data_IF_017027255141
#
_entry.id   IF_017027255141
#
_cell.length_a   1.000
_cell.length_b   1.000
_cell.length_c   1.000
_cell.angle_alpha   90.00
_cell.angle_beta   90.00
_cell.angle_gamma   90.00
#
_symmetry.space_group_name_H-M   'P 1'
#
loop_
_entity.id
_entity.type
_entity.pdbx_description
1 polymer ?
#
# COMPACT_ATOMS: atom_id res chain seq x y z
N UNK A 1 8.61 17.02 3.85
CA UNK A 1 8.59 16.06 5.25
C UNK A 1 6.70 16.45 5.56
N UNK A 2 6.24 17.72 6.08
CA UNK A 2 5.58 17.66 6.72
C UNK A 2 4.12 17.12 6.25
N UNK A 3 3.90 17.25 4.76
CA UNK A 3 2.78 16.87 3.61
C UNK A 3 2.78 15.12 3.86
N UNK A 4 4.18 14.04 4.03
CA UNK A 4 4.07 12.93 4.48
C UNK A 4 2.81 12.68 5.71
N UNK A 5 3.36 13.15 6.97
CA UNK A 5 3.08 12.87 8.15
C UNK A 5 1.56 12.98 7.89
N UNK A 6 1.14 14.12 7.21
CA UNK A 6 -0.24 14.62 7.31
C UNK A 6 -1.04 14.10 6.48
N UNK A 7 -0.51 13.61 5.40
CA UNK A 7 -1.53 12.39 4.41
C UNK A 7 -0.93 10.91 4.61
N UNK A 8 -0.27 10.87 5.82
CA UNK A 8 -0.33 9.33 6.02
C UNK A 8 -1.98 8.54 6.49
N UNK A 9 -2.27 9.57 7.08
CA UNK A 9 -3.97 8.73 7.68
C UNK A 9 -4.73 8.74 7.03
N UNK A 10 -4.76 10.28 5.89
CA UNK A 10 -6.20 9.65 4.84
C UNK A 10 -5.60 8.74 3.76
N UNK A 11 -4.42 8.64 3.75
CA UNK A 11 -4.02 7.93 2.34
C UNK A 11 -4.52 6.12 2.98
N UNK A 12 -4.41 5.95 4.73
CA UNK A 12 -4.50 4.38 4.81
C UNK A 12 -5.79 4.53 4.19
N UNK A 13 -7.21 5.73 4.88
CA UNK A 13 -8.50 5.45 4.51
C UNK A 13 -8.71 5.55 3.29
N UNK A 14 -8.09 6.19 2.35
CA UNK A 14 -8.41 6.13 0.36
C UNK A 14 -8.14 4.84 0.05
N UNK A 15 -7.12 3.98 0.57
CA UNK A 15 -6.51 2.84 0.20
C UNK A 15 -7.52 1.58 0.54
N UNK A 16 -8.37 1.61 1.91
CA UNK A 16 -9.45 1.04 2.17
C UNK A 16 -10.68 1.08 1.21
N UNK A 17 -11.04 2.00 0.90
CA UNK A 17 -12.24 2.71 0.54
C UNK A 17 -11.97 2.07 -1.58
N UNK A 18 -10.80 2.40 -1.99
CA UNK A 18 -10.30 2.26 -3.22
C UNK A 18 -9.91 0.73 -3.70
N UNK A 19 -9.70 0.58 -5.08
CA UNK A 19 -8.83 -0.48 -5.05
C UNK A 19 -7.63 -0.07 -4.93
N UNK A 20 -6.79 -0.88 -4.01
CA UNK A 20 -5.62 -1.11 -3.81
C UNK A 20 -4.52 -0.32 -5.20
N UNK A 21 -4.66 -1.12 -6.36
CA UNK A 21 -3.59 -1.03 -7.55
C UNK A 21 -4.10 0.10 -7.74
N UNK A 22 -5.03 0.72 -7.90
CA UNK A 22 -5.43 2.29 -8.76
C UNK A 22 -4.71 3.66 -7.60
N UNK A 23 -5.46 3.15 -6.48
CA UNK A 23 -4.52 3.78 -5.54
C UNK A 23 -3.26 4.20 -5.41
N UNK A 24 -2.23 2.83 -5.79
CA UNK A 24 -0.76 3.07 -6.29
C UNK A 24 -0.53 3.68 -7.80
N UNK A 25 -1.46 3.38 -8.47
CA UNK A 25 -1.14 3.54 -9.61
C UNK A 25 -1.10 5.73 -9.88
N UNK A 26 -1.93 5.54 -9.02
CA UNK A 26 -2.10 7.34 -8.94
C UNK A 26 -0.76 7.99 -8.61
N UNK A 27 -0.64 7.45 -6.79
CA UNK A 27 0.86 7.39 -6.46
C UNK A 27 1.69 8.10 -7.43
N UNK A 28 2.56 6.99 -8.35
CA UNK A 28 3.07 6.98 -9.21
C UNK A 28 3.14 8.21 -10.25
N UNK A 29 1.56 8.41 -10.87
CA UNK A 29 1.32 9.57 -11.61
C UNK A 29 1.67 10.42 -10.84
N UNK A 30 1.35 10.99 -9.34
CA UNK A 30 1.87 11.97 -8.85
C UNK A 30 3.37 12.45 -8.27
N UNK A 31 3.86 11.52 -8.36
CA UNK A 31 5.05 11.11 -8.21
C UNK A 31 5.97 11.74 -9.89
N UNK A 32 5.68 11.42 -10.64
CA UNK A 32 5.90 11.83 -12.12
C UNK A 32 6.06 13.17 -12.41
N UNK A 33 4.64 13.68 -12.16
CA UNK A 33 4.30 15.13 -11.75
C UNK A 33 5.07 16.02 -10.99
N UNK A 34 5.44 15.73 -10.05
CA UNK A 34 6.60 16.22 -9.23
C UNK A 34 7.96 16.43 -9.55
N UNK A 35 8.45 15.30 -10.81
CA UNK A 35 9.62 14.94 -10.71
C UNK A 35 9.70 16.00 -12.14
N UNK A 36 8.43 16.27 -12.73
CA UNK A 36 8.27 17.39 -14.08
C UNK A 36 8.68 18.08 -13.49
N UNK A 37 7.65 18.78 -12.33
CA UNK A 37 7.88 20.09 -11.97
C UNK A 37 9.30 20.75 -11.87
N UNK A 38 10.20 19.45 -10.82
CA UNK A 38 11.73 19.70 -10.17
C UNK A 38 12.03 19.71 -11.67
N UNK A 39 12.27 19.56 -12.57
CA UNK A 39 12.46 19.45 -13.98
C UNK A 39 13.11 20.87 -14.59
N UNK A 40 12.05 21.55 -13.92
CA UNK A 40 11.69 22.95 -14.52
C UNK A 40 11.97 23.86 -13.79
N UNK A 41 11.94 23.50 -12.19
CA UNK A 41 11.87 24.90 -11.81
C UNK A 41 13.47 25.57 -11.40
N UNK A 42 12.78 26.56 -11.64
CA UNK A 42 14.05 27.65 -11.05
C UNK A 42 13.35 28.60 -10.28
N UNK A 43 12.68 28.31 -9.58
CA UNK A 43 12.33 29.26 -8.23
C UNK A 43 11.91 28.14 -7.30
N UNK A 44 12.55 29.25 -5.94
CA UNK A 44 12.39 28.15 -4.57
C UNK A 44 10.80 28.07 -4.60
N UNK A 45 9.85 28.52 -4.70
CA UNK A 45 8.83 28.27 -4.99
C UNK A 45 7.89 27.15 -5.15
N UNK A 46 8.17 27.06 -6.42
CA UNK A 46 8.24 26.01 -7.60
C UNK A 46 8.98 24.21 -7.11
N UNK A 47 9.90 24.40 -6.15
CA UNK A 47 10.71 23.77 -5.25
C UNK A 47 9.96 23.16 -4.34
N UNK A 48 9.07 24.33 -3.41
CA UNK A 48 8.17 23.86 -2.24
C UNK A 48 7.02 23.16 -2.82
N UNK A 49 6.74 23.63 -3.80
CA UNK A 49 5.30 23.22 -4.16
C UNK A 49 5.22 21.60 -4.63
N UNK A 50 6.80 21.26 -6.12
CA UNK A 50 7.11 19.87 -6.09
C UNK A 50 7.12 18.81 -4.44
N UNK A 51 7.88 19.43 -4.08
CA UNK A 51 8.03 18.72 -2.22
C UNK A 51 6.78 18.27 -1.82
N UNK A 52 5.98 19.24 -2.15
CA UNK A 52 4.66 18.99 -1.57
C UNK A 52 3.71 17.87 -2.46
N UNK A 53 3.55 18.06 -3.33
CA UNK A 53 3.47 16.79 -3.80
C UNK A 53 4.24 15.96 -3.80
N UNK A 54 5.33 15.65 -4.09
CA UNK A 54 6.16 14.34 -3.20
C UNK A 54 5.72 14.01 -2.29
N UNK A 55 5.49 14.77 -1.07
CA UNK A 55 5.34 14.35 0.13
C UNK A 55 3.83 13.47 0.10
N UNK A 56 2.56 14.02 -0.65
CA UNK A 56 1.43 13.40 -0.85
C UNK A 56 1.47 12.26 -1.55
N UNK A 57 2.26 11.99 -2.85
CA UNK A 57 2.46 10.93 -3.89
C UNK A 57 3.08 9.88 -2.29
N UNK A 58 4.34 9.90 -1.81
CA UNK A 58 4.82 9.08 -0.62
C UNK A 58 3.89 8.17 0.46
N UNK A 59 3.32 9.17 0.43
CA UNK A 59 2.17 9.15 1.74
C UNK A 59 1.32 8.06 1.17
N UNK A 60 1.00 8.02 0.09
CA UNK A 60 -0.72 7.47 -0.55
C UNK A 60 0.74 5.67 -0.56
N UNK A 61 1.66 5.89 -1.56
CA UNK A 61 2.55 4.76 -1.49
C UNK A 61 3.00 3.96 -0.53
N UNK A 62 3.38 4.24 0.50
CA UNK A 62 3.46 3.66 1.55
C UNK A 62 1.86 3.13 2.44
N UNK A 63 1.31 3.95 2.49
CA UNK A 63 -0.40 3.18 2.92
C UNK A 63 -0.50 2.25 2.03
N UNK A 64 -0.72 2.19 0.86
CA UNK A 64 -1.08 1.12 -0.16
C UNK A 64 -0.10 -0.43 0.14
N UNK A 65 0.89 -0.41 0.24
CA UNK A 65 2.21 -1.21 -0.12
C UNK A 65 2.05 -1.97 0.97
N UNK A 66 1.98 -1.31 2.42
CA UNK A 66 2.22 -2.35 3.82
C UNK A 66 1.07 -3.12 4.06
N UNK A 67 -0.27 -2.26 3.92
CA UNK A 67 -1.47 -2.95 4.04
C UNK A 67 -1.88 -4.16 3.23
N UNK A 68 -1.38 -4.25 1.88
CA UNK A 68 -1.31 -5.16 0.43
C UNK A 68 -0.32 -6.57 0.60
N UNK A 69 0.90 -6.09 1.50
CA UNK A 69 1.64 -7.19 1.85
C UNK A 69 1.23 -7.89 2.71
N UNK A 70 0.79 -7.21 4.22
CA UNK A 70 0.01 -7.28 5.20
C UNK A 70 -1.20 -8.73 5.17
N UNK A 71 -2.50 -8.41 4.23
CA UNK A 71 -3.14 -9.16 3.34
C UNK A 71 -2.43 -10.65 2.51
N UNK A 72 -1.74 -10.36 1.66
CA UNK A 72 -0.96 -11.39 1.13
C UNK A 72 -0.44 -12.55 2.42
N UNK A 73 0.09 -11.91 3.11
CA UNK A 73 0.80 -12.81 4.31
C UNK A 73 -0.37 -13.42 5.11
N UNK A 74 -1.12 -12.46 5.41
CA UNK A 74 -2.34 -13.40 6.22
C UNK A 74 -3.33 -14.39 5.33
N UNK A 75 -3.12 -14.57 3.91
CA UNK A 75 -4.44 -14.88 3.36
C UNK A 75 -3.60 -16.22 3.09
N UNK A 76 -2.12 -16.66 2.92
CA UNK A 76 -1.30 -17.30 2.87
C UNK A 76 -1.04 -18.38 4.55
N UNK A 77 -1.56 -17.55 5.48
CA UNK A 77 -1.48 -17.97 6.80
C UNK A 77 -3.10 -19.31 7.26
N UNK A 78 -4.04 -18.34 6.60
CA UNK A 78 -5.22 -18.54 6.21
C UNK A 78 -5.24 -20.06 5.90
N UNK A 79 -4.82 -19.97 4.19
CA UNK A 79 -4.42 -21.20 3.29
C UNK A 79 -4.09 -22.51 3.92
N UNK A 80 -2.12 -22.13 4.84
CA UNK A 80 -1.55 -23.14 5.51
C UNK A 80 -2.88 -23.46 6.52
N UNK A 81 -3.37 -22.71 7.62
CA UNK A 81 -4.08 -23.03 8.57
C UNK A 81 -5.58 -24.23 7.99
N UNK A 82 -6.46 -23.55 6.98
CA UNK A 82 -6.95 -24.73 5.75
C UNK A 82 -6.80 -26.05 5.63
N UNK A 83 -5.65 -26.11 5.03
CA UNK A 83 -4.54 -27.24 4.76
C UNK A 83 -4.23 -28.88 5.88
N UNK A 84 -3.48 -27.66 6.98
CA UNK A 84 -3.64 -28.69 7.94
C UNK A 84 -4.59 -29.03 8.71
N UNK A 85 -5.70 -28.27 8.73
CA UNK A 85 -6.83 -28.88 9.22
C UNK A 85 -7.77 -29.61 8.54
N UNK A 86 -7.37 -30.06 7.36
CA UNK A 86 -8.17 -31.02 6.36
C UNK A 86 -7.03 -32.36 6.50
N UNK A 87 -5.91 -31.88 6.91
CA UNK A 87 -4.32 -32.82 6.95
C UNK A 87 -5.06 -33.69 8.09
N UNK A 88 -5.41 -32.86 9.37
CA UNK A 88 -5.81 -34.05 10.54
C UNK A 88 -7.21 -34.32 10.58
N UNK A 89 -8.21 -33.74 9.80
CA UNK A 89 -9.26 -34.48 9.69
C UNK A 89 -9.08 -35.49 8.96
N UNK A 90 -8.63 -35.93 7.62
CA UNK A 90 -8.24 -37.43 7.32
C UNK A 90 -7.57 -38.30 8.35
N UNK A 91 -6.50 -37.81 8.85
CA UNK A 91 -5.80 -38.49 10.05
C UNK A 91 -6.94 -39.01 10.87
N UNK A 92 -7.45 -38.44 11.21
CA UNK A 92 -8.83 -38.78 12.37
C UNK A 92 -9.58 -39.57 11.89
N UNK A 93 -10.03 -39.44 10.49
CA UNK A 93 -11.05 -40.76 9.80
C UNK A 93 -10.33 -41.77 9.92
N UNK A 94 -8.65 -41.68 9.26
CA UNK A 94 -8.00 -43.01 9.17
C UNK A 94 -7.88 -43.66 10.71
N UNK A 95 -7.75 -42.82 11.71
CA UNK A 95 -7.29 -43.40 13.19
C UNK A 95 -8.81 -44.18 13.65
N UNK A 96 -9.69 -43.79 13.33
CA UNK A 96 -11.62 -44.34 13.72
C UNK A 96 -11.70 -45.62 12.81
N UNK A 97 -11.17 -46.19 11.74
CA UNK A 97 -11.06 -47.74 10.67
C UNK A 97 -10.47 -48.18 11.70
#
# INVERSE_FOLDING_TARGET
MAAIIIFEFPSGIISDIFDRKIVYLTSIFLLMISYFIIFKASSFMLLCISWFIYGMSAAINTGTIDISFTKINQNNSKKLKTFISFVKMIISTIKKI
#
